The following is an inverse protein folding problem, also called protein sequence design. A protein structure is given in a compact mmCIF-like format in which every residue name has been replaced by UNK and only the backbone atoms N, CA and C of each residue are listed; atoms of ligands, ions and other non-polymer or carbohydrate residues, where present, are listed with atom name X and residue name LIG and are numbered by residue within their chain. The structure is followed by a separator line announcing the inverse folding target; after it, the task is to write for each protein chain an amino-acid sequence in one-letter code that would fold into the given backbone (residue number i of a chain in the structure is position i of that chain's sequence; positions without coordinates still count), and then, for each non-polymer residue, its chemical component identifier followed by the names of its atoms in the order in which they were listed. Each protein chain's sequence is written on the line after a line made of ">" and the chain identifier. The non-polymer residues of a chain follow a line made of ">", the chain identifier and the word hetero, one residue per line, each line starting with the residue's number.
data_IF_320037724088
#
_entry.id   IF_320037724088
#
_cell.length_a   1.000
_cell.length_b   1.000
_cell.length_c   1.000
_cell.angle_alpha   90.00
_cell.angle_beta   90.00
_cell.angle_gamma   90.00
#
_symmetry.space_group_name_H-M   'P 1'
#
loop_
_entity.id
_entity.type
_entity.pdbx_description
1 polymer ?
#
# COMPACT_ATOMS: atom_id res chain seq x y z
N UNK A 1 48.94 29.61 -83.08
CA UNK A 1 48.06 30.30 -83.07
C UNK A 1 47.07 30.27 -82.66
N UNK A 2 46.71 31.18 -81.51
CA UNK A 2 45.12 31.17 -80.70
C UNK A 2 44.37 29.97 -80.45
N UNK A 3 43.72 29.02 -79.48
CA UNK A 3 42.62 29.74 -78.75
C UNK A 3 42.66 28.72 -77.65
N UNK A 4 41.31 29.55 -76.57
CA UNK A 4 41.02 29.21 -75.39
C UNK A 4 39.76 28.30 -75.11
N UNK A 5 39.78 26.58 -74.86
CA UNK A 5 38.62 26.67 -74.45
C UNK A 5 38.55 25.28 -73.62
N UNK A 6 38.29 25.57 -71.54
CA UNK A 6 37.11 25.74 -71.34
C UNK A 6 36.66 24.39 -71.54
N UNK A 7 36.54 22.89 -70.51
CA UNK A 7 35.85 22.29 -69.67
C UNK A 7 36.01 21.92 -68.40
N UNK A 8 34.80 22.27 -67.64
CA UNK A 8 34.79 22.20 -66.13
C UNK A 8 34.46 20.69 -65.75
N UNK A 9 34.72 20.16 -65.12
CA UNK A 9 34.52 18.97 -64.57
C UNK A 9 34.01 19.46 -63.34
N UNK A 10 32.60 19.47 -62.88
CA UNK A 10 32.25 19.49 -61.93
C UNK A 10 32.34 18.11 -60.86
N UNK A 11 33.48 18.05 -59.70
CA UNK A 11 33.11 17.16 -58.77
C UNK A 11 31.77 17.44 -58.44
N UNK A 12 31.12 16.47 -58.54
CA UNK A 12 29.90 16.25 -57.53
C UNK A 12 30.42 15.04 -56.05
N UNK A 13 30.62 16.18 -54.79
CA UNK A 13 31.16 15.23 -53.85
C UNK A 13 29.04 14.98 -53.40
N UNK A 14 29.05 13.25 -53.67
CA UNK A 14 27.74 13.36 -53.10
C UNK A 14 28.26 13.26 -51.01
N UNK A 15 27.73 14.13 -50.42
CA UNK A 15 27.71 14.17 -48.84
C UNK A 15 26.76 12.82 -48.99
N UNK A 16 26.51 11.72 -48.65
CA UNK A 16 25.99 10.56 -47.83
C UNK A 16 25.60 11.26 -46.63
N UNK A 17 24.75 12.00 -46.02
CA UNK A 17 23.89 12.40 -44.64
C UNK A 17 23.92 10.75 -44.22
N UNK A 18 24.60 10.49 -43.40
CA UNK A 18 24.53 9.36 -42.75
C UNK A 18 23.61 9.62 -41.54
N UNK A 19 22.04 9.91 -41.73
CA UNK A 19 21.04 10.23 -40.56
C UNK A 19 21.00 9.08 -39.70
N UNK A 20 22.17 8.65 -38.82
CA UNK A 20 21.91 8.16 -37.76
C UNK A 20 20.66 8.72 -37.29
N UNK A 21 19.69 8.00 -36.88
CA UNK A 21 18.70 7.58 -36.31
C UNK A 21 19.36 6.90 -35.24
N UNK A 22 19.47 7.82 -34.35
CA UNK A 22 20.26 7.10 -32.74
C UNK A 22 18.61 6.75 -32.38
N UNK A 23 18.19 5.52 -32.18
CA UNK A 23 16.68 5.77 -31.50
C UNK A 23 17.05 6.32 -29.96
N UNK A 24 16.44 7.10 -29.97
CA UNK A 24 16.11 7.88 -28.62
C UNK A 24 15.48 6.88 -27.80
N UNK A 25 16.60 5.50 -27.34
CA UNK A 25 16.03 4.64 -26.00
C UNK A 25 15.41 5.24 -25.37
N UNK A 26 13.96 6.04 -25.53
CA UNK A 26 13.18 6.49 -24.04
C UNK A 26 13.65 5.44 -23.25
N UNK A 27 14.78 5.76 -21.96
CA UNK A 27 15.16 4.74 -21.30
C UNK A 27 13.53 4.66 -20.26
N UNK A 28 12.89 3.67 -20.45
CA UNK A 28 12.06 3.23 -19.92
C UNK A 28 12.28 2.92 -18.50
N UNK A 29 12.03 3.91 -17.61
CA UNK A 29 12.32 4.06 -16.52
C UNK A 29 11.20 3.19 -15.67
N UNK A 30 12.36 1.87 -14.86
CA UNK A 30 11.78 0.77 -14.41
C UNK A 30 10.19 0.89 -14.69
N UNK A 31 9.70 -0.44 -15.31
CA UNK A 31 8.36 -1.03 -15.19
C UNK A 31 6.97 -0.32 -14.40
N UNK A 32 6.30 0.53 -14.57
CA UNK A 32 5.23 1.62 -13.82
C UNK A 32 4.96 0.28 -13.05
N UNK A 33 4.75 0.69 -12.24
CA UNK A 33 3.88 -0.42 -11.11
C UNK A 33 2.80 0.09 -10.22
N UNK A 34 1.51 0.49 -10.83
CA UNK A 34 0.61 1.31 -10.40
C UNK A 34 0.17 0.67 -9.16
N UNK A 35 0.26 -0.17 -8.67
CA UNK A 35 0.28 -0.76 -7.02
C UNK A 35 1.25 0.47 -6.34
N UNK A 36 2.38 1.07 -6.71
CA UNK A 36 2.88 1.65 -5.53
C UNK A 36 2.33 2.85 -5.93
N UNK A 37 1.77 3.55 -7.02
CA UNK A 37 0.70 5.11 -6.69
C UNK A 37 -0.34 5.20 -6.22
N UNK A 38 -0.97 4.16 -5.26
CA UNK A 38 -2.17 4.21 -4.74
C UNK A 38 -2.27 4.88 -3.09
N UNK A 39 -0.92 6.07 -3.19
CA UNK A 39 -0.94 6.91 -1.68
C UNK A 39 -0.70 6.25 -0.76
N UNK A 40 -1.94 6.79 0.36
CA UNK A 40 -2.37 6.02 1.60
C UNK A 40 -3.47 4.46 1.46
N UNK A 41 -3.15 4.59 0.55
CA UNK A 41 -4.75 3.19 0.11
C UNK A 41 -3.42 1.80 -0.49
N UNK A 42 -2.12 2.18 -0.85
CA UNK A 42 -1.19 1.15 -1.16
C UNK A 42 -0.97 0.39 -0.19
N UNK A 43 -1.33 -0.99 -0.37
CA UNK A 43 -0.84 -2.15 0.51
C UNK A 43 0.38 -2.06 1.10
N UNK A 44 0.59 -2.96 2.42
CA UNK A 44 1.36 -2.71 3.35
C UNK A 44 2.85 -3.36 2.40
N UNK A 45 2.41 -4.79 1.90
CA UNK A 45 3.99 -5.83 1.12
C UNK A 45 4.07 -5.00 0.30
N UNK A 46 3.30 -4.10 -0.68
CA UNK A 46 3.76 -3.47 -2.13
C UNK A 46 4.60 -2.28 -0.94
N UNK A 47 4.29 -1.58 -0.57
CA UNK A 47 4.90 -0.54 0.48
C UNK A 47 6.22 -1.02 1.30
N UNK A 48 6.27 -1.97 1.78
CA UNK A 48 7.76 -2.18 2.35
C UNK A 48 8.77 -2.47 1.76
N UNK A 49 8.43 -2.78 0.51
CA UNK A 49 9.94 -3.68 -0.60
C UNK A 49 9.95 -2.62 -1.28
N UNK A 50 9.52 -1.16 -1.15
CA UNK A 50 10.30 0.28 -1.41
C UNK A 50 10.71 0.87 -0.23
N UNK A 51 10.28 0.69 1.09
CA UNK A 51 10.99 1.52 2.00
C UNK A 51 12.23 0.28 2.42
N UNK A 52 12.51 -1.17 1.95
CA UNK A 52 13.35 -2.05 2.24
C UNK A 52 14.88 -1.26 1.07
N UNK A 53 14.26 -0.89 -0.14
CA UNK A 53 14.99 -0.77 -1.38
C UNK A 53 15.60 0.44 -0.42
N UNK A 54 15.01 1.62 -0.10
CA UNK A 54 15.50 3.12 0.52
C UNK A 54 16.20 2.69 1.86
N UNK A 55 15.80 1.84 2.69
CA UNK A 55 16.24 2.16 3.99
C UNK A 55 17.42 1.19 4.33
N UNK A 56 18.16 1.38 4.48
CA UNK A 56 19.34 0.39 5.21
C UNK A 56 19.03 -0.51 5.70
N UNK A 57 19.09 -1.73 6.01
CA UNK A 57 18.54 -2.73 6.90
C UNK A 57 19.29 -2.75 7.90
N UNK A 58 18.73 -1.88 9.56
CA UNK A 58 19.40 -1.28 10.23
C UNK A 58 19.67 -2.76 11.04
N UNK A 59 20.52 -4.11 10.99
CA UNK A 59 20.89 -5.13 11.74
C UNK A 59 21.13 -4.18 13.68
N UNK A 60 20.89 -4.93 14.53
CA UNK A 60 21.24 -4.29 15.89
C UNK A 60 23.02 -4.48 16.06
N UNK A 61 23.64 -3.97 16.42
CA UNK A 61 24.83 -3.83 16.42
C UNK A 61 25.15 -5.05 17.39
N UNK A 62 26.52 -5.47 16.86
CA UNK A 62 26.70 -7.01 17.89
C UNK A 62 26.41 -6.83 19.04
N UNK A 63 27.58 -5.57 19.67
CA UNK A 63 27.90 -4.81 21.20
C UNK A 63 26.27 -4.13 21.41
N UNK A 64 25.16 -4.21 20.93
CA UNK A 64 23.98 -3.65 21.55
C UNK A 64 22.46 -4.79 21.44
N UNK A 65 21.67 -4.65 22.68
CA UNK A 65 20.82 -5.51 22.97
C UNK A 65 19.85 -4.26 23.01
N UNK A 66 18.39 -4.62 22.47
CA UNK A 66 17.28 -4.19 22.44
C UNK A 66 17.08 -4.14 23.96
N UNK A 67 16.32 -3.15 24.17
CA UNK A 67 15.87 -2.89 25.76
C UNK A 67 14.31 -2.59 25.89
N UNK A 68 14.08 -2.03 24.84
CA UNK A 68 12.61 -1.60 24.60
C UNK A 68 12.07 -1.47 23.39
N UNK A 69 10.95 -1.95 22.92
CA UNK A 69 10.25 -1.12 21.64
C UNK A 69 9.02 -0.28 21.60
N UNK A 70 9.02 0.41 20.97
CA UNK A 70 8.11 1.58 20.72
C UNK A 70 7.21 1.02 19.24
N UNK A 71 6.30 0.86 19.07
CA UNK A 71 5.72 0.68 17.80
C UNK A 71 4.34 1.63 17.74
N UNK A 72 4.11 2.36 16.65
CA UNK A 72 3.52 3.48 16.25
C UNK A 72 2.96 2.47 14.40
N UNK A 73 1.40 1.51 14.55
CA UNK A 73 1.12 1.20 13.49
C UNK A 73 -0.31 1.95 13.41
N UNK A 74 -0.13 1.57 11.77
CA UNK A 74 -2.18 1.99 11.40
C UNK A 74 -2.16 0.50 11.32
N UNK A 75 -3.96 0.72 11.24
CA UNK A 75 -4.80 -0.56 10.67
C UNK A 75 -4.53 -1.20 9.73
N UNK A 76 -4.43 -2.20 9.30
CA UNK A 76 -4.07 -3.17 8.04
C UNK A 76 -5.32 -2.65 6.55
N UNK A 77 -5.18 -3.57 5.64
CA UNK A 77 -5.91 -3.51 4.66
C UNK A 77 -7.32 -3.99 5.10
N UNK A 78 -8.51 -2.62 4.56
CA UNK A 78 -9.75 -2.55 5.35
C UNK A 78 -10.68 -2.65 4.00
N UNK A 79 -11.70 -2.72 3.96
CA UNK A 79 -13.29 -2.55 3.30
C UNK A 79 -12.93 -0.91 2.98
N UNK A 80 -13.84 -0.36 1.90
CA UNK A 80 -14.09 0.69 1.46
C UNK A 80 -15.36 1.15 2.18
N UNK A 81 -14.83 2.33 2.57
CA UNK A 81 -16.21 2.84 4.05
C UNK A 81 -17.40 3.02 3.06
N UNK A 82 -18.63 2.75 4.18
CA UNK A 82 -19.86 2.81 4.07
C UNK A 82 -20.13 4.37 2.41
N UNK A 83 -19.63 5.47 3.19
CA UNK A 83 -19.56 6.50 2.05
C UNK A 83 -18.72 5.87 0.79
N UNK A 84 -17.81 5.87 0.92
CA UNK A 84 -17.34 4.88 -0.46
C UNK A 84 -18.18 3.69 -1.72
N UNK A 85 -19.00 2.90 -0.67
CA UNK A 85 -19.55 2.19 -1.14
C UNK A 85 -20.63 2.36 -1.82
N UNK A 86 -21.30 3.27 -1.74
CA UNK A 86 -22.07 4.23 -2.31
C UNK A 86 -21.71 5.09 -3.53
N UNK A 87 -20.62 5.65 -3.22
CA UNK A 87 -19.92 6.23 -4.30
C UNK A 87 -20.23 5.20 -5.81
N UNK A 88 -19.27 3.87 -5.20
CA UNK A 88 -18.93 3.16 -6.31
C UNK A 88 -20.51 2.61 -6.72
N UNK A 89 -21.34 2.74 -6.26
CA UNK A 89 -22.56 1.85 -6.24
C UNK A 89 -23.10 2.50 -7.65
N UNK A 90 -23.14 4.67 -7.49
CA UNK A 90 -23.70 5.66 -8.19
C UNK A 90 -22.78 5.40 -8.98
N UNK A 91 -21.36 5.13 -9.63
CA UNK A 91 -20.59 5.11 -10.53
C UNK A 91 -21.15 4.05 -11.67
N UNK A 92 -21.32 3.08 -10.62
CA UNK A 92 -22.00 1.76 -11.93
C UNK A 92 -23.15 2.33 -12.33
N UNK A 93 -24.37 2.65 -11.91
CA UNK A 93 -25.37 3.82 -12.56
C UNK A 93 -25.06 4.33 -13.30
N UNK A 94 -23.59 5.17 -12.86
CA UNK A 94 -24.08 6.31 -14.01
C UNK A 94 -22.91 6.14 -15.66
N UNK A 95 -22.63 4.97 -15.25
CA UNK A 95 -21.73 4.64 -16.15
C UNK A 95 -23.02 3.46 -17.87
N UNK A 96 -23.95 2.63 -16.94
CA UNK A 96 -24.96 2.33 -17.09
C UNK A 96 -25.88 3.43 -18.25
N UNK A 97 -25.81 4.49 -17.65
CA UNK A 97 -26.94 5.54 -18.48
C UNK A 97 -25.62 6.38 -19.63
N UNK A 98 -24.60 6.32 -19.55
CA UNK A 98 -23.54 6.88 -20.56
C UNK A 98 -23.81 5.82 -21.73
N UNK A 99 -24.11 4.82 -21.06
CA UNK A 99 -23.23 3.57 -22.17
C UNK A 99 -24.50 3.10 -22.98
N UNK A 100 -25.86 3.58 -22.45
CA UNK A 100 -26.60 3.16 -23.60
C UNK A 100 -26.93 3.31 -24.53
N UNK A 101 -26.84 4.20 -25.27
CA UNK A 101 -26.39 4.34 -26.94
C UNK A 101 -25.16 4.54 -27.51
N UNK A 102 -24.27 3.82 -26.45
CA UNK A 102 -22.67 4.11 -26.98
C UNK A 102 -22.60 2.64 -27.83
N UNK A 103 -22.36 1.98 -29.10
CA UNK A 103 -21.86 0.76 -29.66
C UNK A 103 -20.35 0.29 -29.37
N UNK A 104 -20.66 -0.96 -28.74
CA UNK A 104 -18.92 -1.10 -28.61
C UNK A 104 -17.63 -1.25 -29.93
N UNK A 105 -18.11 -1.06 -31.09
CA UNK A 105 -17.67 -1.05 -32.24
C UNK A 105 -16.99 0.55 -33.08
N UNK A 106 -18.06 1.15 -32.47
CA UNK A 106 -17.75 3.16 -32.81
C UNK A 106 -16.96 4.13 -31.57
N UNK A 107 -16.74 2.88 -30.50
CA UNK A 107 -16.38 3.82 -28.95
C UNK A 107 -14.54 3.52 -29.03
N UNK A 108 -13.94 4.73 -28.52
CA UNK A 108 -12.74 4.68 -27.75
C UNK A 108 -12.87 3.72 -26.42
N UNK A 109 -14.02 3.30 -26.03
CA UNK A 109 -14.57 2.79 -24.72
C UNK A 109 -14.18 1.38 -24.11
N UNK A 110 -13.27 1.23 -23.24
CA UNK A 110 -13.20 0.06 -23.04
C UNK A 110 -13.94 -0.93 -22.45
N UNK A 111 -13.92 -2.12 -23.45
CA UNK A 111 -15.08 -3.38 -23.48
C UNK A 111 -15.78 -3.44 -21.69
N UNK A 112 -14.63 -3.72 -20.92
CA UNK A 112 -14.88 -3.90 -19.10
C UNK A 112 -15.96 -3.00 -19.01
N UNK A 113 -16.02 -1.48 -19.34
CA UNK A 113 -17.06 -0.58 -18.40
C UNK A 113 -18.21 -0.79 -18.83
N UNK A 114 -18.69 -1.41 -20.10
CA UNK A 114 -20.29 -1.96 -20.03
C UNK A 114 -20.42 -2.58 -19.35
N UNK A 115 -21.74 -2.76 -18.39
CA UNK A 115 -22.12 -3.38 -17.68
C UNK A 115 -21.48 -3.32 -16.15
N UNK A 116 -20.25 -3.02 -16.58
CA UNK A 116 -19.46 -3.04 -14.81
C UNK A 116 -20.31 -2.64 -13.50
N UNK A 117 -19.94 -3.55 -12.97
CA UNK A 117 -20.82 -3.45 -11.46
C UNK A 117 -19.53 -3.12 -10.60
N UNK A 118 -20.19 -2.49 -9.14
CA UNK A 118 -19.29 -2.48 -7.94
C UNK A 118 -18.68 -3.69 -7.31
N UNK A 119 -17.44 -4.05 -7.08
CA UNK A 119 -16.77 -5.68 -6.80
C UNK A 119 -17.41 -5.17 -5.34
N UNK A 120 -17.61 -4.16 -5.05
CA UNK A 120 -18.12 -4.25 -3.43
C UNK A 120 -19.60 -4.57 -3.37
N UNK A 121 -20.64 -4.53 -4.31
CA UNK A 121 -21.87 -4.58 -4.40
C UNK A 121 -22.58 -5.77 -3.32
N UNK A 122 -23.60 -5.91 -2.62
CA UNK A 122 -24.27 -6.02 -1.72
C UNK A 122 -23.72 -6.26 -0.60
N UNK A 123 -22.72 -5.36 -0.55
CA UNK A 123 -21.71 -4.75 1.23
C UNK A 123 -22.07 -3.86 1.66
N UNK A 124 -23.19 -4.08 2.56
CA UNK A 124 -23.50 -3.09 3.65
C UNK A 124 -22.98 -2.41 4.57
N UNK A 125 -22.15 -3.45 4.97
CA UNK A 125 -21.14 -3.05 6.14
C UNK A 125 -19.95 -2.45 5.24
N UNK A 126 -19.00 -1.59 6.12
CA UNK A 126 -17.89 -0.33 5.16
C UNK A 126 -17.19 -0.41 5.95
N UNK A 127 -15.58 -0.22 5.92
CA UNK A 127 -14.15 0.15 6.82
C UNK A 127 -14.14 -0.73 7.63
N UNK A 128 -14.39 -2.17 7.83
CA UNK A 128 -14.41 -3.39 8.38
C UNK A 128 -12.51 -3.36 7.70
N UNK A 129 -11.80 -3.94 9.02
CA UNK A 129 -10.80 -4.79 8.50
C UNK A 129 -10.86 -6.02 7.20
N UNK A 130 -10.25 -6.62 6.59
CA UNK A 130 -10.58 -7.58 5.87
C UNK A 130 -9.13 -8.64 5.83
N UNK A 131 -9.44 -9.40 5.40
CA UNK A 131 -8.70 -10.71 5.70
C UNK A 131 -6.86 -10.07 5.79
N UNK A 132 -6.70 -9.74 4.41
CA UNK A 132 -5.76 -9.35 3.65
C UNK A 132 -5.03 -8.09 5.00
N UNK A 133 -6.07 -7.28 5.41
CA UNK A 133 -5.58 -6.53 6.81
C UNK A 133 -5.03 -7.44 8.15
N UNK A 134 -5.45 -8.69 8.19
CA UNK A 134 -5.56 -9.34 9.44
C UNK A 134 -4.30 -10.11 9.03
N UNK A 135 -3.86 -10.09 8.00
CA UNK A 135 -2.60 -10.60 7.84
C UNK A 135 -1.62 -10.11 7.81
N UNK A 136 -1.41 -9.08 6.80
CA UNK A 136 -0.67 -7.71 7.24
C UNK A 136 0.08 -7.57 8.11
N UNK A 137 -1.04 -7.57 9.21
CA UNK A 137 -0.55 -7.17 11.00
C UNK A 137 -0.02 -8.41 11.88
N UNK A 138 -0.70 -9.37 10.89
CA UNK A 138 -0.14 -10.87 11.71
C UNK A 138 0.98 -10.95 11.83
N UNK A 139 1.71 -11.39 10.42
CA UNK A 139 3.00 -11.48 9.75
C UNK A 139 3.90 -10.11 10.79
N UNK A 140 3.46 -8.66 10.58
CA UNK A 140 4.28 -7.91 11.27
C UNK A 140 4.30 -8.55 12.64
N UNK A 141 3.98 -8.80 13.58
CA UNK A 141 3.84 -9.16 14.65
C UNK A 141 4.46 -10.34 14.88
N UNK A 142 4.30 -11.67 14.16
CA UNK A 142 5.51 -12.20 14.07
C UNK A 142 7.30 -11.68 13.49
N UNK A 143 7.09 -10.59 12.45
CA UNK A 143 8.26 -10.20 12.25
C UNK A 143 8.87 -9.20 12.77
N UNK A 144 8.27 -8.83 14.15
CA UNK A 144 8.75 -8.00 15.12
C UNK A 144 9.39 -8.67 16.37
N UNK A 145 8.33 -9.82 16.42
CA UNK A 145 8.85 -11.29 17.76
C UNK A 145 10.79 -11.67 17.00
N UNK A 146 10.57 -12.16 15.83
CA UNK A 146 11.46 -12.43 14.94
C UNK A 146 12.92 -11.89 15.16
N UNK A 147 12.59 -10.32 14.61
CA UNK A 147 13.85 -9.42 15.23
C UNK A 147 14.28 -9.06 16.66
N UNK A 148 13.55 -9.33 17.07
CA UNK A 148 14.11 -8.88 18.50
C UNK A 148 13.30 -9.92 19.43
N UNK A 149 13.73 -11.09 19.73
CA UNK A 149 13.49 -12.29 20.61
C UNK A 149 13.72 -11.91 21.67
N UNK A 150 14.57 -11.19 22.36
CA UNK A 150 14.92 -11.00 23.68
C UNK A 150 13.80 -9.91 24.51
N UNK A 151 13.13 -9.55 23.77
CA UNK A 151 12.16 -8.90 24.16
C UNK A 151 11.17 -9.59 24.38
N UNK A 152 10.69 -10.55 23.91
CA UNK A 152 9.82 -11.65 23.94
C UNK A 152 9.84 -12.69 24.88
N UNK A 153 11.01 -13.11 25.34
CA UNK A 153 11.33 -14.24 25.88
C UNK A 153 10.43 -14.48 27.53
N UNK A 154 9.46 -13.15 28.28
CA UNK A 154 8.76 -13.42 29.24
C UNK A 154 7.54 -13.94 28.68
N UNK A 155 6.28 -14.26 29.70
CA UNK A 155 4.65 -14.39 29.08
C UNK A 155 4.43 -13.07 29.60
N UNK A 156 2.85 -13.28 28.75
CA UNK A 156 2.48 -11.76 28.57
C UNK A 156 1.72 -11.67 29.97
N UNK A 157 2.33 -10.08 29.68
CA UNK A 157 1.51 -8.91 31.65
C UNK A 157 1.20 -7.84 30.72
N UNK A 158 0.14 -7.12 31.15
CA UNK A 158 0.07 -6.36 30.37
C UNK A 158 0.43 -5.05 31.19
N UNK A 159 1.22 -5.14 31.71
CA UNK A 159 1.88 -3.82 32.32
C UNK A 159 3.37 -3.74 31.58
N UNK A 160 3.49 -5.38 31.02
CA UNK A 160 5.07 -5.33 30.76
C UNK A 160 4.85 -5.11 29.00
N UNK A 161 3.96 -5.48 28.08
CA UNK A 161 3.50 -5.65 26.47
C UNK A 161 1.96 -4.87 26.80
N UNK A 162 2.32 -3.85 26.88
CA UNK A 162 0.96 -2.51 26.86
C UNK A 162 0.53 -2.66 24.90
N UNK A 163 -0.52 -3.04 24.87
CA UNK A 163 -0.87 -3.02 23.50
C UNK A 163 -2.18 -1.78 23.62
N UNK A 164 -2.27 -1.12 23.30
CA UNK A 164 -3.38 0.36 23.04
C UNK A 164 -4.01 0.48 21.07
N UNK A 165 -4.96 0.89 21.74
CA UNK A 165 -5.38 0.70 20.00
C UNK A 165 -6.89 2.23 20.24
N UNK A 166 -7.07 2.50 19.41
CA UNK A 166 -8.11 3.44 18.92
C UNK A 166 -9.56 2.91 19.34
N UNK A 167 -10.74 3.18 19.57
CA UNK A 167 -12.30 2.66 19.88
C UNK A 167 -12.49 2.27 18.24
N UNK A 168 -12.22 2.70 17.48
CA UNK A 168 -12.30 2.13 15.68
C UNK A 168 -11.80 0.84 15.60
N UNK A 169 -13.07 0.22 15.19
CA UNK A 169 -13.13 -1.35 15.47
C UNK A 169 -12.31 -2.33 14.61
N UNK A 170 -11.81 -1.55 13.20
CA UNK A 170 -10.42 -2.30 11.82
C UNK A 170 -9.26 -1.36 12.92
N UNK A 171 -8.98 -0.93 13.35
CA UNK A 171 -7.64 -0.53 14.28
C UNK A 171 -7.68 -1.69 15.75
N UNK A 172 -8.88 -2.21 16.43
CA UNK A 172 -8.82 -2.61 17.88
C UNK A 172 -8.51 -3.98 17.05
N UNK A 173 -9.21 -4.52 15.93
CA UNK A 173 -9.00 -5.89 15.57
C UNK A 173 -7.71 -5.91 14.62
N UNK A 174 -6.85 -4.72 14.12
CA UNK A 174 -5.44 -4.71 13.30
C UNK A 174 -4.50 -4.83 14.64
N UNK A 175 -4.52 -4.59 15.88
CA UNK A 175 -4.28 -4.42 16.94
C UNK A 175 -4.01 -5.70 18.11
N UNK A 176 -5.22 -6.54 17.84
CA UNK A 176 -5.60 -8.08 17.94
C UNK A 176 -5.06 -9.31 17.10
N UNK A 177 -5.01 -8.91 15.71
CA UNK A 177 -4.09 -9.63 14.69
C UNK A 177 -3.03 -9.71 14.64
N UNK A 178 -2.29 -8.38 15.27
CA UNK A 178 -0.66 -7.84 15.49
C UNK A 178 -0.48 -8.94 16.71
N UNK A 179 -1.49 -8.46 17.84
CA UNK A 179 -0.94 -9.99 18.71
C UNK A 179 -0.76 -10.86 18.73
N UNK A 180 -1.81 -11.59 18.09
CA UNK A 180 -1.90 -12.83 17.43
C UNK A 180 -0.43 -13.62 16.90
N UNK A 181 0.25 -12.78 15.93
CA UNK A 181 1.38 -12.53 15.62
C UNK A 181 2.62 -12.80 16.82
N UNK A 182 2.37 -11.76 17.61
CA UNK A 182 3.22 -11.80 18.18
C UNK A 182 3.49 -12.96 19.46
N UNK A 183 2.53 -12.87 19.67
CA UNK A 183 2.06 -14.25 20.72
C UNK A 183 1.75 -15.34 20.10
N UNK A 184 2.06 -15.61 19.15
CA UNK A 184 1.80 -17.15 18.48
C UNK A 184 2.88 -17.91 19.20
N UNK A 185 2.62 -19.15 19.53
CA UNK A 185 2.78 -20.36 20.13
C UNK A 185 3.55 -20.34 21.62
N UNK A 186 3.07 -18.94 22.35
CA UNK A 186 4.03 -18.60 23.51
C UNK A 186 2.02 -18.86 24.86
N UNK A 187 1.08 -19.44 24.40
CA UNK A 187 0.60 -19.54 25.21
C UNK A 187 -0.06 -21.26 25.18
N UNK A 188 -1.24 -21.66 25.36
CA UNK A 188 -2.07 -22.75 25.49
C UNK A 188 -3.54 -23.05 24.76
N UNK A 189 -3.91 -21.66 24.60
CA UNK A 189 -5.28 -21.89 23.66
C UNK A 189 -5.08 -22.56 22.13
N UNK A 190 -6.34 -23.75 21.85
CA UNK A 190 -6.31 -24.07 20.55
C UNK A 190 -4.98 -24.39 19.94
N UNK A 191 -5.30 -25.03 18.59
CA UNK A 191 -3.59 -25.72 18.31
C UNK A 191 -3.10 -24.70 17.68
N UNK A 192 -2.81 -23.10 17.57
CA UNK A 192 -2.24 -22.39 16.93
C UNK A 192 -1.40 -21.90 18.77
N UNK A 193 -1.79 -22.31 19.79
CA UNK A 193 -0.89 -22.49 21.44
C UNK A 193 -1.02 -20.83 21.43
N UNK A 194 -2.41 -20.45 21.13
CA UNK A 194 -2.26 -18.43 20.85
C UNK A 194 -1.92 -18.43 22.61
N UNK A 195 -1.86 -16.93 23.08
CA UNK A 195 -1.87 -16.46 24.40
C UNK A 195 -3.67 -15.28 24.36
N UNK A 196 -4.38 -15.47 24.94
CA UNK A 196 -5.08 -14.25 25.13
C UNK A 196 -4.01 -13.33 25.96
N UNK A 197 -4.49 -11.86 24.89
CA UNK A 197 -3.87 -10.45 25.64
C UNK A 197 -4.91 -9.53 25.76
N UNK A 198 -4.77 -8.34 26.34
CA UNK A 198 -5.46 -7.33 26.25
C UNK A 198 -5.21 -6.03 24.81
N UNK A 199 -6.41 -5.95 24.70
CA UNK A 199 -5.89 -4.17 23.62
C UNK A 199 -7.05 -3.16 24.38
N UNK A 200 -6.20 -2.39 24.25
CA UNK A 200 -6.98 -1.16 25.88
C UNK A 200 -7.07 0.09 24.93
N UNK A 201 -8.19 0.79 25.18
CA UNK A 201 -8.72 1.99 24.33
C UNK A 201 -9.05 2.92 24.91
N UNK A 202 -8.81 4.35 24.38
CA UNK A 202 -8.90 5.10 25.26
C UNK A 202 -10.58 5.94 24.75
N UNK A 203 -11.60 6.79 25.43
CA UNK A 203 -12.86 7.15 24.79
C UNK A 203 -12.38 8.03 23.55
N UNK A 204 -13.13 7.44 22.37
CA UNK A 204 -13.21 8.48 21.45
C UNK A 204 -13.25 10.12 21.52
N UNK A 205 -13.81 10.19 22.60
CA UNK A 205 -13.99 11.70 23.21
C UNK A 205 -13.07 12.43 23.91
N UNK A 206 -11.79 11.87 24.46
CA UNK A 206 -10.47 11.63 25.13
C UNK A 206 -9.10 11.49 24.27
N UNK A 207 -9.52 10.63 23.53
CA UNK A 207 -8.46 9.74 23.07
C UNK A 207 -6.93 10.83 22.31
N UNK A 208 -6.07 11.40 22.90
CA UNK A 208 -5.84 13.19 23.17
C UNK A 208 -4.22 12.43 22.88
N UNK A 209 -3.90 10.74 22.54
CA UNK A 209 -2.83 10.00 21.80
C UNK A 209 -2.99 9.57 20.59
N UNK A 210 -3.83 8.69 20.28
CA UNK A 210 -4.36 8.06 18.92
C UNK A 210 -5.23 9.15 18.08
N UNK A 211 -5.92 9.95 18.60
CA UNK A 211 -7.18 10.69 18.15
C UNK A 211 -7.16 11.88 18.40
N UNK A 212 -5.90 12.31 18.28
CA UNK A 212 -6.02 14.10 19.19
C UNK A 212 -6.72 14.67 17.82
N UNK A 213 -6.57 14.69 16.71
CA UNK A 213 -7.39 15.41 16.03
C UNK A 213 -8.99 15.52 15.94
N UNK A 214 -9.49 14.30 16.52
CA UNK A 214 -10.78 14.55 16.77
C UNK A 214 -11.61 15.14 18.24
N UNK A 215 -10.27 14.97 19.02
CA UNK A 215 -10.82 16.04 19.96
C UNK A 215 -9.88 17.43 20.09
N UNK A 216 -9.07 17.63 19.28
CA UNK A 216 -9.39 19.16 19.20
C UNK A 216 -9.94 20.47 18.06
N UNK A 217 -10.32 20.72 18.75
CA UNK A 217 -11.84 21.88 18.35
C UNK A 217 -10.92 22.85 17.41
N UNK A 218 -9.77 23.41 17.32
CA UNK A 218 -9.14 24.22 15.93
C UNK A 218 -8.43 23.28 15.35
N UNK A 219 -8.67 21.70 14.86
CA UNK A 219 -8.06 21.54 14.12
C UNK A 219 -9.35 21.10 13.57
N UNK A 220 -10.27 20.81 13.82
CA UNK A 220 -12.03 20.54 13.01
C UNK A 220 -12.04 21.71 12.15
#
# INVERSE_FOLDING_TARGET
>A
MLRRCLLFASWRFAFLLLICVVPVRSDGEGNFDVRRCLSTVTRYDVAKDISVREAVPSSVPHQCKPIHLNLLARHGTRAPTKKKLKELEALGTRLDVLLENVTEHDSNVPIWLFGWKSPWGKKYKGGELISEGENELFDLGVRTRERFPELFEELYHPDIYPIKSTQVPRASASAVAFGMGLFSGKGLLGQGRHRAFSVISESRASDTMLRFHDCCQNYK
#
